data_IF_525496940914
#
_entry.id   IF_525496940914
#
_cell.length_a   1.000
_cell.length_b   1.000
_cell.length_c   1.000
_cell.angle_alpha   90.00
_cell.angle_beta   90.00
_cell.angle_gamma   90.00
#
_symmetry.space_group_name_H-M   'P 1'
#
loop_
_entity.id
_entity.type
_entity.pdbx_description
1 polymer ?
#
# COMPACT_ATOMS: atom_id res chain seq x y z
N UNK A 1 -6.03 12.67 1.69
CA UNK A 1 -5.60 11.13 1.57
C UNK A 1 -4.44 10.80 0.90
N UNK A 2 -4.07 9.61 2.14
CA UNK A 2 -3.15 8.91 1.85
C UNK A 2 -3.06 7.30 1.43
N UNK A 3 -2.72 6.86 0.41
CA UNK A 3 -2.28 5.68 -0.43
C UNK A 3 -1.15 4.94 -0.45
N UNK A 4 -0.92 3.88 -0.04
CA UNK A 4 0.23 3.39 0.09
C UNK A 4 0.08 1.36 -0.54
N UNK A 5 0.76 1.02 -0.77
CA UNK A 5 0.41 0.07 -1.62
C UNK A 5 2.14 -1.16 -1.70
N UNK A 6 1.81 -2.36 -1.01
CA UNK A 6 2.83 -2.86 -1.53
C UNK A 6 2.51 -3.82 -2.25
N UNK A 7 3.46 -4.44 -3.73
CA UNK A 7 3.27 -5.19 -4.82
C UNK A 7 4.19 -6.12 -4.94
N UNK A 8 4.09 -7.58 -5.40
CA UNK A 8 5.20 -8.09 -5.78
C UNK A 8 5.97 -7.52 -6.87
N UNK A 9 5.30 -6.98 -7.69
CA UNK A 9 6.17 -6.60 -8.73
C UNK A 9 5.17 -5.19 -9.47
N UNK A 10 5.86 -4.41 -9.46
CA UNK A 10 5.35 -2.91 -10.53
C UNK A 10 5.10 -3.59 -11.91
N UNK A 11 5.59 -4.17 -12.75
CA UNK A 11 5.76 -4.29 -14.46
C UNK A 11 4.34 -4.18 -14.97
N UNK A 12 3.40 -4.74 -14.41
CA UNK A 12 1.71 -4.22 -14.76
C UNK A 12 1.29 -3.07 -14.49
N UNK A 13 1.95 -2.10 -13.56
CA UNK A 13 1.41 -0.94 -13.74
C UNK A 13 2.24 0.14 -14.77
N UNK A 14 3.54 -0.56 -14.61
CA UNK A 14 4.69 -0.15 -16.06
C UNK A 14 3.92 -0.34 -17.21
N UNK A 15 3.26 -1.47 -17.69
CA UNK A 15 3.13 -1.79 -18.98
C UNK A 15 1.75 -0.83 -18.92
N UNK A 16 0.87 -0.86 -18.12
CA UNK A 16 -0.76 -0.43 -18.09
C UNK A 16 -0.38 1.38 -18.35
N UNK A 17 0.61 1.97 -17.81
CA UNK A 17 0.64 3.55 -17.84
C UNK A 17 0.79 3.89 -16.89
N UNK A 18 0.37 3.41 -15.60
CA UNK A 18 -0.41 3.83 -14.31
C UNK A 18 0.95 4.21 -13.08
N UNK A 19 2.07 3.77 -13.54
CA UNK A 19 3.40 3.64 -12.72
C UNK A 19 3.95 5.17 -13.24
N UNK A 20 4.23 6.64 -12.36
CA UNK A 20 5.04 7.44 -13.07
C UNK A 20 6.34 7.53 -13.67
N UNK A 21 7.07 7.71 -14.20
CA UNK A 21 8.76 7.58 -15.05
C UNK A 21 9.13 7.93 -14.38
N UNK A 22 9.52 8.98 -13.39
CA UNK A 22 10.29 9.83 -12.96
C UNK A 22 10.72 9.11 -11.10
N UNK A 23 10.10 7.91 -11.02
CA UNK A 23 9.93 7.53 -9.72
C UNK A 23 11.47 6.63 -9.28
N UNK A 24 12.42 7.18 -8.96
CA UNK A 24 13.61 6.94 -8.04
C UNK A 24 14.25 6.15 -8.76
N UNK A 25 15.62 5.35 -8.32
CA UNK A 25 16.79 5.05 -8.83
C UNK A 25 15.97 3.68 -9.40
N UNK A 26 16.77 3.49 -10.85
CA UNK A 26 16.39 2.17 -11.44
C UNK A 26 17.84 1.56 -10.82
N UNK A 27 17.85 0.84 -10.20
CA UNK A 27 18.50 -0.13 -9.00
C UNK A 27 17.35 -1.72 -9.25
N UNK A 28 18.21 -2.39 -9.87
CA UNK A 28 17.92 -3.93 -10.15
C UNK A 28 17.88 -4.62 -8.77
N UNK A 29 17.60 -4.35 -7.80
CA UNK A 29 17.56 -5.29 -6.97
C UNK A 29 16.29 -6.52 -6.96
N UNK A 30 16.91 -7.68 -7.45
CA UNK A 30 15.74 -8.26 -8.13
C UNK A 30 14.58 -9.38 -7.32
N UNK A 31 15.65 -8.96 -5.85
CA UNK A 31 14.71 -9.25 -4.75
C UNK A 31 13.90 -8.41 -3.79
N UNK A 32 13.29 -6.92 -4.53
CA UNK A 32 13.40 -6.43 -3.10
C UNK A 32 11.66 -5.95 -3.99
N UNK A 33 11.00 -5.64 -2.76
CA UNK A 33 9.10 -5.16 -3.12
C UNK A 33 9.12 -3.92 -3.25
N UNK A 34 8.28 -3.71 -4.57
CA UNK A 34 8.22 -2.05 -4.56
C UNK A 34 7.01 -1.58 -3.15
N UNK A 35 7.19 -0.50 -2.81
CA UNK A 35 6.44 0.30 -2.15
C UNK A 35 6.45 0.91 -2.81
N UNK A 36 4.63 1.72 -3.05
CA UNK A 36 4.42 2.36 -4.00
C UNK A 36 3.13 3.58 -3.67
N UNK A 37 3.18 4.68 -4.09
CA UNK A 37 2.29 5.74 -3.44
C UNK A 37 1.71 6.37 -4.46
N UNK A 38 0.30 7.45 -3.94
CA UNK A 38 -0.34 7.75 -4.94
C UNK A 38 0.06 9.22 -4.37
N UNK A 39 0.29 10.00 -5.86
CA UNK A 39 0.43 11.99 -5.76
C UNK A 39 -0.28 12.28 -6.84
N UNK A 40 -1.19 13.31 -6.59
CA UNK A 40 -1.61 13.93 -7.93
C UNK A 40 -2.39 12.96 -8.82
N UNK A 41 -2.81 11.87 -8.39
CA UNK A 41 -3.51 11.33 -8.88
C UNK A 41 -3.20 10.26 -9.81
N UNK A 42 -1.60 10.29 -9.84
CA UNK A 42 -0.98 8.94 -9.92
C UNK A 42 0.14 8.11 -9.09
N UNK A 43 0.56 6.86 -9.19
CA UNK A 43 1.51 6.25 -8.50
C UNK A 43 2.60 6.38 -9.03
N UNK A 44 3.34 6.35 -7.94
CA UNK A 44 4.51 6.05 -7.91
C UNK A 44 5.55 5.61 -6.62
N UNK A 45 6.67 5.22 -7.19
CA UNK A 45 7.72 4.50 -6.42
C UNK A 45 7.80 4.92 -4.88
N UNK A 46 7.75 4.62 -4.17
CA UNK A 46 7.87 5.68 -2.82
C UNK A 46 9.25 4.96 -1.95
N UNK A 47 9.91 3.19 -2.21
CA UNK A 47 11.05 2.76 -1.78
C UNK A 47 10.73 1.24 -1.96
N UNK A 48 11.34 0.33 -1.63
CA UNK A 48 11.68 -1.40 -1.99
C UNK A 48 11.81 -1.76 -0.37
N UNK A 49 11.19 -3.03 -0.11
CA UNK A 49 11.34 -3.51 1.25
C UNK A 49 12.04 -5.11 0.41
N UNK A 50 12.26 -5.96 1.53
CA UNK A 50 13.11 -7.04 1.49
C UNK A 50 11.64 -7.95 1.67
N UNK A 51 10.83 -7.82 2.19
CA UNK A 51 9.85 -9.23 2.97
C UNK A 51 8.74 -8.67 2.89
N UNK A 52 7.46 -9.76 2.87
CA UNK A 52 6.27 -9.48 2.81
C UNK A 52 6.07 -8.53 4.48
N UNK A 53 6.94 -9.14 5.15
CA UNK A 53 6.05 -8.60 6.62
C UNK A 53 7.20 -7.14 6.73
N UNK A 54 8.11 -7.13 5.94
CA UNK A 54 8.45 -5.57 6.45
C UNK A 54 7.77 -4.49 5.78
N UNK A 55 7.34 -5.56 4.34
CA UNK A 55 6.29 -4.52 3.33
C UNK A 55 5.08 -4.08 4.24
N UNK A 56 4.33 -5.01 5.27
CA UNK A 56 3.31 -4.24 5.87
C UNK A 56 3.54 -3.97 6.96
N UNK A 57 4.23 -4.00 7.64
CA UNK A 57 4.65 -2.91 9.12
C UNK A 57 5.16 -1.76 8.48
N UNK A 58 6.21 -1.74 7.11
CA UNK A 58 5.90 -0.55 6.75
C UNK A 58 4.89 0.41 6.01
N UNK A 59 4.11 -0.12 5.84
CA UNK A 59 2.63 0.45 5.32
C UNK A 59 2.08 0.59 6.51
N UNK A 60 2.31 -0.20 7.59
CA UNK A 60 1.57 0.17 8.81
C UNK A 60 2.21 1.67 9.43
N UNK A 61 3.32 2.08 9.33
CA UNK A 61 4.18 3.23 9.66
C UNK A 61 3.92 4.62 9.14
N UNK A 62 3.69 4.10 7.35
CA UNK A 62 3.49 5.41 6.49
C UNK A 62 2.12 6.13 6.84
N UNK A 63 1.01 4.81 7.05
CA UNK A 63 -0.22 5.32 7.48
C UNK A 63 -0.30 5.81 8.64
N UNK A 64 -0.07 5.08 9.55
CA UNK A 64 0.35 6.27 11.32
C UNK A 64 1.05 7.64 10.98
N UNK A 65 2.12 8.00 10.09
CA UNK A 65 2.84 8.84 9.96
C UNK A 65 1.50 10.20 9.46
N UNK A 66 1.29 9.28 8.26
CA UNK A 66 -0.09 10.39 7.15
C UNK A 66 -0.84 10.98 8.11
N UNK A 67 -1.78 9.52 9.08
CA UNK A 67 -3.08 10.29 9.78
C UNK A 67 -2.38 11.14 10.70
N UNK A 68 -0.89 11.18 11.44
CA UNK A 68 -0.48 12.37 11.99
C UNK A 68 -0.84 12.54 13.32
N UNK A 69 -1.35 11.15 14.44
CA UNK A 69 -1.60 11.52 15.31
C UNK A 69 -3.65 12.10 15.31
N UNK A 70 -4.11 12.52 13.87
CA UNK A 70 -5.79 12.99 13.76
C UNK A 70 -6.22 11.48 13.35
N UNK A 71 -7.76 11.52 13.82
CA UNK A 71 -8.55 10.66 13.42
C UNK A 71 -9.11 10.52 12.16
N UNK A 72 -8.69 9.46 12.01
CA UNK A 72 -9.00 9.00 10.24
C UNK A 72 -9.88 7.72 10.18
N UNK A 73 -10.73 8.09 8.53
CA UNK A 73 -10.83 6.94 8.43
C UNK A 73 -9.98 5.45 7.64
N UNK A 74 -9.98 4.47 7.63
CA UNK A 74 -8.83 3.19 7.14
C UNK A 74 -9.61 2.17 6.55
N UNK A 75 -8.72 2.12 5.07
CA UNK A 75 -9.11 1.12 4.51
C UNK A 75 -7.76 0.10 4.06
N UNK A 76 -8.19 -1.00 4.45
CA UNK A 76 -6.89 -2.10 4.14
C UNK A 76 -7.74 -2.93 2.67
N UNK A 77 -6.72 -3.11 1.53
CA UNK A 77 -7.69 -3.80 0.16
C UNK A 77 -5.84 -4.62 -0.02
N UNK A 78 -6.74 -5.77 -0.58
CA UNK A 78 -5.79 -7.09 -0.52
C UNK A 78 -6.19 -7.90 -2.20
N UNK A 79 -5.09 -9.02 -2.63
CA UNK A 79 -5.48 -9.05 -3.51
C UNK A 79 -5.31 -11.08 -3.53
N UNK A 80 -5.58 -11.76 -2.87
CA UNK A 80 -5.44 -13.07 -2.51
C UNK A 80 -4.96 -13.21 -1.26
N UNK A 81 -4.59 -12.12 -0.23
CA UNK A 81 -3.97 -12.06 0.91
C UNK A 81 -4.71 -11.79 2.00
N UNK A 82 -6.10 -12.22 2.05
CA UNK A 82 -6.79 -12.13 3.18
C UNK A 82 -6.36 -12.13 4.64
N UNK A 83 -5.42 -12.97 5.17
CA UNK A 83 -4.94 -13.20 6.67
C UNK A 83 -3.87 -12.20 6.51
N UNK A 84 -2.98 -11.60 5.67
CA UNK A 84 -2.03 -10.82 5.94
C UNK A 84 -1.96 -9.11 5.97
N UNK A 85 -3.72 -9.37 5.56
CA UNK A 85 -4.84 -7.93 4.93
C UNK A 85 -5.65 -7.75 6.69
N UNK A 86 -5.58 -8.93 7.37
CA UNK A 86 -6.04 -9.48 8.96
C UNK A 86 -4.79 -8.78 9.33
N UNK A 87 -3.69 -9.53 9.62
CA UNK A 87 -2.38 -8.93 10.61
C UNK A 87 -1.99 -7.48 10.04
N UNK A 88 -2.27 -7.33 8.94
CA UNK A 88 -1.63 -5.27 8.94
C UNK A 88 -2.60 -4.58 9.27
N UNK A 89 -4.67 -4.77 9.17
CA UNK A 89 -5.53 -4.36 10.27
C UNK A 89 -5.11 -4.11 11.23
N UNK A 90 -4.77 -4.94 12.17
CA UNK A 90 -4.42 -5.32 13.43
C UNK A 90 -3.46 -4.33 13.90
N UNK A 91 -2.26 -4.11 13.10
CA UNK A 91 -0.89 -3.41 13.57
C UNK A 91 -1.64 -1.99 12.92
N UNK A 92 -2.46 -1.39 11.91
CA UNK A 92 -2.77 -0.35 12.33
C UNK A 92 -4.00 -0.17 12.98
N UNK A 93 -4.63 -1.00 13.82
CA UNK A 93 -5.30 -0.77 14.95
C UNK A 93 -4.30 0.07 16.31
N UNK A 94 -3.47 -0.12 16.34
CA UNK A 94 -2.70 -0.07 17.41
C UNK A 94 -1.78 1.09 17.09
N UNK A 95 -1.20 1.51 15.76
CA UNK A 95 -0.79 2.26 15.23
C UNK A 95 -1.62 3.58 14.88
N UNK A 96 -3.03 3.43 14.84
CA UNK A 96 -3.92 4.52 14.65
C UNK A 96 -5.04 4.39 15.58
N UNK A 97 -5.03 5.03 17.16
CA UNK A 97 -6.18 4.90 17.87
C UNK A 97 -7.03 5.62 17.86
N UNK A 98 -6.75 6.91 17.07
CA UNK A 98 -8.36 7.14 16.69
C UNK A 98 -8.59 7.25 15.25
N UNK A 99 -8.54 5.98 14.96
CA UNK A 99 -9.13 5.23 13.57
C UNK A 99 -10.90 5.46 14.10
N UNK A 100 -11.89 5.94 13.27
CA UNK A 100 -13.37 5.82 13.23
C UNK A 100 -13.83 4.57 12.74
N UNK A 101 -13.55 4.60 11.38
CA UNK A 101 -13.83 3.59 10.36
C UNK A 101 -12.63 2.74 9.78
N UNK A 102 -12.56 1.39 10.14
CA UNK A 102 -11.98 0.57 9.28
C UNK A 102 -12.44 -0.48 8.91
N UNK A 103 -11.87 -0.09 7.28
CA UNK A 103 -12.89 -1.04 6.36
C UNK A 103 -11.64 -1.89 5.73
N UNK A 104 -11.71 -3.05 5.68
CA UNK A 104 -11.02 -4.36 5.35
C UNK A 104 -11.85 -5.00 3.76
N UNK A 105 -10.78 -5.65 2.83
CA UNK A 105 -11.61 -5.37 1.75
C UNK A 105 -10.76 -6.48 0.56
N UNK A 106 -10.55 -7.35 -0.25
CA UNK A 106 -10.91 -7.38 -1.86
C UNK A 106 -10.90 -6.17 -2.58
N UNK A 107 -9.71 -6.33 -3.47
CA UNK A 107 -9.59 -5.18 -4.60
C UNK A 107 -10.49 -6.20 -6.02
N UNK A 108 -11.01 -5.26 -6.58
CA UNK A 108 -11.58 -6.12 -7.79
C UNK A 108 -10.76 -6.41 -9.07
N UNK A 109 -11.23 -7.38 -10.02
CA UNK A 109 -10.43 -7.23 -11.00
C UNK A 109 -9.78 -5.83 -12.06
N UNK A 110 -10.08 -5.01 -11.95
CA UNK A 110 -8.94 -3.31 -12.66
C UNK A 110 -8.06 -3.61 -11.85
N UNK A 111 -8.16 -3.54 -10.54
CA UNK A 111 -7.02 -3.05 -9.35
C UNK A 111 -5.98 -4.39 -9.95
N UNK A 112 -6.41 -5.80 -9.74
CA UNK A 112 -5.69 -7.09 -9.95
C UNK A 112 -4.91 -6.98 -10.96
N UNK A 113 -5.58 -6.46 -12.47
CA UNK A 113 -5.24 -6.72 -13.90
C UNK A 113 -3.87 -5.43 -13.79
N UNK A 114 -3.69 -4.42 -12.94
CA UNK A 114 -2.43 -3.57 -12.80
C UNK A 114 -1.48 -3.55 -11.51
N UNK A 115 -2.45 -4.36 -10.40
CA UNK A 115 -1.09 -4.73 -9.60
C UNK A 115 -0.61 -6.28 -9.08
N UNK A 116 -1.20 -6.89 -10.07
CA UNK A 116 -0.82 -8.72 -10.39
C UNK A 116 -1.41 -9.04 -8.46
N UNK A 117 -1.07 -10.35 -8.45
CA UNK A 117 -1.56 -11.04 -7.11
C UNK A 117 -0.71 -10.52 -6.12
N UNK A 118 -1.13 -10.87 -4.77
CA UNK A 118 0.09 -10.56 -3.83
C UNK A 118 -0.45 -9.17 -3.00
N UNK A 119 -0.97 -8.13 -3.60
CA UNK A 119 -1.19 -6.51 -3.31
C UNK A 119 -1.74 -6.54 -2.12
N UNK A 120 -0.86 -5.88 -1.37
CA UNK A 120 -1.33 -5.21 -0.08
C UNK A 120 -1.63 -3.64 -0.06
N UNK A 121 -2.96 -2.97 0.36
CA UNK A 121 -3.14 -1.61 0.04
C UNK A 121 -3.55 -0.58 1.62
N UNK A 122 -3.12 0.04 1.92
CA UNK A 122 -3.59 1.00 2.70
C UNK A 122 -3.93 2.44 2.61
N UNK A 123 -5.20 2.74 2.83
CA UNK A 123 -5.95 3.98 2.77
C UNK A 123 -5.95 4.79 3.63
N UNK A 124 -5.48 6.18 4.04
CA UNK A 124 -5.85 6.66 5.27
C UNK A 124 -6.87 8.41 5.04
N UNK A 125 -7.31 8.49 5.30
CA UNK A 125 -8.73 9.39 5.27
C UNK A 125 -8.76 10.60 6.52
N UNK A 126 -7.94 11.14 6.45
CA UNK A 126 -7.86 12.11 8.26
C UNK A 126 -9.04 12.99 7.85
N UNK A 127 -9.86 13.05 9.04
CA UNK A 127 -11.24 14.00 9.06
C UNK A 127 -10.76 15.50 9.65
#
# INVERSE_FOLDING_TARGET
LGSFLAVDSPDQLRAGGRLSPLAGPAGAVLTARPLLTMRSGRISMLERVRTRSAAAERLAELAAQFAAGRPADIAVQHIGQASRAAELAGQLAAAIPLARHRYLTEAGAAILAHTGPGMLGVVVAPC
#
